data_IF_094564202719
#
_entry.id   IF_094564202719
#
_cell.length_a   1.000
_cell.length_b   1.000
_cell.length_c   1.000
_cell.angle_alpha   90.00
_cell.angle_beta   90.00
_cell.angle_gamma   90.00
#
_symmetry.space_group_name_H-M   'P 1'
#
loop_
_entity.id
_entity.type
_entity.pdbx_description
1 polymer ?
#
# COMPACT_ATOMS: atom_id res chain seq x y z
N UNK A 1 -30.94 -4.79 10.27
CA UNK A 1 -31.46 -3.98 9.25
C UNK A 1 -30.92 -4.80 8.31
N UNK A 2 -32.38 -5.43 7.51
CA UNK A 2 -31.89 -6.05 6.11
C UNK A 2 -31.63 -5.04 4.90
N UNK A 3 -30.27 -5.22 4.26
CA UNK A 3 -30.27 -4.87 2.80
C UNK A 3 -29.90 -6.31 2.02
N UNK A 4 -30.76 -6.89 1.02
CA UNK A 4 -30.81 -7.84 0.34
C UNK A 4 -29.10 -7.43 -0.26
N UNK A 5 -28.10 -8.88 0.40
CA UNK A 5 -26.79 -8.72 -0.04
C UNK A 5 -26.82 -9.60 -1.16
N UNK A 6 -26.73 -9.17 -2.51
CA UNK A 6 -26.67 -9.46 -3.55
C UNK A 6 -25.61 -9.19 -4.34
N UNK A 7 -24.26 -9.10 -3.73
CA UNK A 7 -23.18 -8.51 -3.89
C UNK A 7 -22.07 -8.93 -3.68
N UNK A 8 -22.52 -9.65 -2.12
CA UNK A 8 -21.42 -9.45 -1.36
C UNK A 8 -20.71 -11.54 -1.72
N UNK A 9 -19.70 -11.37 -2.94
CA UNK A 9 -19.13 -12.30 -3.29
C UNK A 9 -17.82 -12.36 -2.57
N UNK A 10 -17.19 -13.62 -2.45
CA UNK A 10 -15.92 -13.45 -1.95
C UNK A 10 -15.03 -13.62 -3.03
N UNK A 11 -14.18 -12.84 -3.34
CA UNK A 11 -13.24 -13.50 -3.53
C UNK A 11 -12.41 -14.81 -3.69
N UNK A 12 -12.85 -15.75 -4.80
CA UNK A 12 -12.49 -16.55 -4.70
C UNK A 12 -10.46 -16.96 -4.91
N UNK A 13 -9.79 -16.97 -3.65
CA UNK A 13 -8.75 -17.46 -3.07
C UNK A 13 -8.83 -18.65 -3.55
N UNK A 14 -7.77 -19.10 -4.35
CA UNK A 14 -7.55 -20.68 -5.06
C UNK A 14 -8.24 -21.47 -3.82
N UNK A 15 -9.12 -22.59 -4.16
CA UNK A 15 -10.00 -23.55 -3.56
C UNK A 15 -9.58 -23.50 -2.04
N UNK A 16 -10.76 -23.54 -1.19
CA UNK A 16 -10.79 -23.94 0.07
C UNK A 16 -11.65 -25.48 -0.69
N UNK A 17 -11.42 -26.73 0.08
CA UNK A 17 -11.73 -28.23 -0.75
C UNK A 17 -13.50 -28.30 -0.68
N UNK A 18 -13.87 -28.87 -1.85
CA UNK A 18 -15.45 -29.31 -2.11
C UNK A 18 -15.42 -30.68 -1.12
N UNK A 19 -16.42 -30.49 -0.47
CA UNK A 19 -17.07 -31.88 0.08
C UNK A 19 -17.01 -32.79 -1.34
N UNK A 20 -16.82 -33.91 -1.18
CA UNK A 20 -16.58 -34.75 -2.43
C UNK A 20 -18.20 -35.15 -3.43
N UNK A 21 -18.15 -35.00 -4.00
CA UNK A 21 -19.53 -35.15 -4.77
C UNK A 21 -18.78 -36.14 -5.96
N UNK A 22 -19.50 -37.62 -6.46
CA UNK A 22 -19.28 -38.58 -7.65
C UNK A 22 -20.42 -37.93 -8.30
N UNK A 23 -20.06 -37.36 -9.63
CA UNK A 23 -21.38 -37.39 -10.54
C UNK A 23 -20.83 -36.59 -11.89
N UNK A 24 -19.98 -37.04 -12.81
CA UNK A 24 -19.59 -36.71 -13.93
C UNK A 24 -18.97 -38.31 -14.90
N UNK A 25 -19.99 -38.26 -15.10
CA UNK A 25 -19.82 -39.43 -16.15
C UNK A 25 -21.03 -39.67 -17.39
N UNK A 26 -21.79 -39.14 -17.67
CA UNK A 26 -22.62 -38.93 -18.46
C UNK A 26 -23.49 -37.92 -19.68
N UNK A 27 -21.87 -37.37 -19.93
CA UNK A 27 -22.11 -36.40 -21.50
C UNK A 27 -20.93 -36.61 -22.31
N UNK A 28 -20.94 -38.05 -22.46
CA UNK A 28 -19.71 -38.72 -23.24
C UNK A 28 -20.55 -38.86 -25.01
N UNK A 29 -22.00 -39.41 -24.82
CA UNK A 29 -22.54 -40.67 -25.81
C UNK A 29 -23.09 -39.65 -26.61
N UNK A 30 -22.97 -38.61 -26.59
CA UNK A 30 -23.62 -37.80 -28.14
C UNK A 30 -23.01 -36.92 -28.99
N UNK A 31 -20.97 -37.36 -28.76
CA UNK A 31 -20.89 -36.50 -29.74
C UNK A 31 -19.73 -37.39 -30.77
N UNK A 32 -19.91 -38.73 -30.84
CA UNK A 32 -19.34 -39.60 -31.49
C UNK A 32 -19.81 -39.94 -32.96
N UNK A 33 -21.60 -39.47 -33.22
CA UNK A 33 -21.73 -39.55 -34.19
C UNK A 33 -22.40 -38.28 -35.60
N UNK A 34 -21.37 -37.05 -35.78
CA UNK A 34 -21.39 -36.32 -36.18
C UNK A 34 -19.92 -35.64 -36.90
N UNK A 35 -18.79 -36.82 -36.35
CA UNK A 35 -17.71 -36.63 -37.33
C UNK A 35 -16.93 -37.53 -38.26
N UNK A 36 -17.75 -38.06 -39.41
CA UNK A 36 -17.79 -39.26 -40.48
C UNK A 36 -16.93 -38.53 -41.86
N UNK A 37 -17.51 -37.45 -41.84
CA UNK A 37 -17.16 -36.80 -43.39
C UNK A 37 -17.13 -35.40 -42.93
N UNK A 38 -15.42 -35.16 -43.21
CA UNK A 38 -14.60 -34.29 -43.50
C UNK A 38 -13.36 -34.50 -44.08
N UNK A 39 -12.44 -33.44 -45.20
CA UNK A 39 -11.00 -34.20 -45.79
C UNK A 39 -10.36 -33.65 -45.00
N UNK A 40 -8.99 -34.18 -45.21
CA UNK A 40 -7.87 -33.97 -44.01
C UNK A 40 -7.03 -33.10 -44.65
N UNK A 41 -7.14 -32.26 -44.30
CA UNK A 41 -6.71 -30.95 -44.70
C UNK A 41 -6.92 -30.56 -43.02
N UNK A 42 -5.39 -29.82 -42.45
CA UNK A 42 -5.28 -29.08 -40.85
C UNK A 42 -5.67 -29.38 -39.67
N UNK A 43 -4.78 -30.80 -39.26
CA UNK A 43 -4.87 -31.36 -38.05
C UNK A 43 -3.69 -30.65 -37.25
N UNK A 44 -3.86 -30.22 -36.01
CA UNK A 44 -2.74 -29.77 -35.46
C UNK A 44 -1.51 -30.65 -36.04
N UNK A 45 0.13 -30.44 -35.90
CA UNK A 45 0.84 -31.06 -35.19
C UNK A 45 1.45 -32.30 -34.22
N UNK A 46 0.34 -31.82 -32.96
CA UNK A 46 0.45 -32.15 -31.79
C UNK A 46 -1.06 -33.15 -31.73
N UNK A 47 -1.71 -33.11 -32.62
CA UNK A 47 -2.98 -34.62 -32.74
C UNK A 47 -2.02 -36.05 -33.21
N UNK A 48 -0.80 -36.07 -33.64
CA UNK A 48 0.01 -37.31 -34.10
C UNK A 48 0.66 -37.71 -33.00
N UNK A 49 0.83 -37.09 -32.05
CA UNK A 49 2.00 -37.35 -30.59
C UNK A 49 0.92 -38.27 -29.80
N UNK A 50 1.46 -39.29 -29.16
CA UNK A 50 1.16 -39.93 -27.76
C UNK A 50 1.15 -38.93 -26.48
N UNK A 51 -0.31 -39.29 -25.62
CA UNK A 51 -0.48 -38.44 -24.41
C UNK A 51 0.74 -38.29 -23.66
N UNK A 52 1.91 -39.38 -23.53
CA UNK A 52 2.77 -39.56 -22.82
C UNK A 52 3.67 -38.21 -23.51
N UNK A 53 3.80 -38.27 -24.83
CA UNK A 53 4.49 -37.48 -25.62
C UNK A 53 4.29 -36.08 -25.29
N UNK A 54 2.90 -35.58 -25.14
CA UNK A 54 2.72 -34.58 -25.17
C UNK A 54 3.05 -34.06 -23.66
N UNK A 55 2.95 -34.72 -22.74
CA UNK A 55 3.39 -34.43 -21.20
C UNK A 55 4.92 -34.30 -20.92
N UNK A 56 5.78 -34.76 -21.61
CA UNK A 56 6.73 -34.78 -22.07
C UNK A 56 7.42 -33.28 -22.80
N UNK A 57 6.84 -32.95 -24.03
CA UNK A 57 7.22 -31.53 -24.45
C UNK A 57 6.53 -30.80 -23.85
N UNK A 58 5.54 -30.84 -22.34
CA UNK A 58 5.29 -29.38 -21.60
C UNK A 58 6.35 -29.50 -20.75
N UNK A 59 6.59 -30.80 -20.26
CA UNK A 59 7.49 -30.80 -19.10
C UNK A 59 8.97 -29.89 -19.92
N UNK A 60 9.22 -30.38 -20.86
CA UNK A 60 10.39 -29.98 -21.42
C UNK A 60 10.67 -28.20 -21.63
N UNK A 61 9.42 -27.59 -21.98
CA UNK A 61 8.96 -26.48 -22.21
C UNK A 61 9.00 -25.79 -21.31
N UNK A 62 8.19 -26.33 -19.98
CA UNK A 62 8.15 -25.83 -18.95
C UNK A 62 9.81 -25.81 -17.90
N UNK A 63 10.51 -26.75 -18.28
CA UNK A 63 11.69 -26.92 -18.06
C UNK A 63 12.83 -25.75 -18.06
N UNK A 64 12.75 -25.64 -19.88
CA UNK A 64 13.30 -24.97 -20.44
C UNK A 64 13.09 -23.01 -20.05
N UNK A 65 11.45 -22.75 -20.13
CA UNK A 65 10.82 -21.37 -19.51
C UNK A 65 11.52 -21.68 -17.80
N UNK A 66 11.76 -22.51 -16.92
CA UNK A 66 12.78 -22.00 -15.70
C UNK A 66 13.93 -21.54 -15.92
N UNK A 67 14.90 -22.69 -17.30
CA UNK A 67 16.17 -22.60 -17.32
C UNK A 67 16.12 -20.64 -18.05
N UNK A 68 15.93 -19.72 -18.44
CA UNK A 68 15.62 -18.88 -18.86
C UNK A 68 15.05 -17.27 -18.09
N UNK A 69 14.39 -17.92 -17.58
CA UNK A 69 13.96 -16.87 -16.41
C UNK A 69 14.92 -16.58 -15.05
N UNK A 70 15.21 -15.47 -15.13
CA UNK A 70 15.89 -14.73 -14.03
C UNK A 70 15.81 -14.59 -12.82
N UNK A 71 14.38 -14.86 -12.67
CA UNK A 71 13.67 -15.24 -11.25
C UNK A 71 13.32 -16.92 -10.78
N UNK A 72 13.96 -17.43 -11.54
CA UNK A 72 13.32 -18.49 -11.33
C UNK A 72 13.46 -19.20 -9.78
N UNK A 73 14.08 -19.03 -8.88
CA UNK A 73 14.47 -18.91 -7.78
C UNK A 73 12.91 -18.50 -6.67
N UNK A 74 12.81 -17.43 -7.21
CA UNK A 74 11.44 -16.63 -7.03
C UNK A 74 9.71 -17.40 -7.16
N UNK A 75 9.97 -18.78 -7.89
CA UNK A 75 9.08 -19.29 -8.03
C UNK A 75 9.29 -20.82 -7.69
N UNK A 76 9.84 -21.30 -6.64
CA UNK A 76 9.67 -21.67 -5.80
C UNK A 76 8.48 -21.94 -4.55
N UNK A 77 7.90 -23.36 -4.44
CA UNK A 77 6.65 -23.59 -4.04
C UNK A 77 7.25 -23.05 -1.99
N UNK A 78 6.03 -22.28 -1.71
CA UNK A 78 6.36 -21.14 -0.40
C UNK A 78 6.66 -22.69 0.76
N UNK A 79 7.49 -22.28 1.61
CA UNK A 79 7.78 -23.20 2.77
C UNK A 79 6.52 -23.24 3.71
N UNK A 80 5.97 -24.37 3.63
CA UNK A 80 5.07 -25.03 4.54
C UNK A 80 4.56 -24.51 5.50
N UNK A 81 3.54 -24.41 6.18
CA UNK A 81 2.80 -24.05 7.40
C UNK A 81 3.06 -24.28 8.82
N UNK A 82 3.62 -23.65 9.41
CA UNK A 82 3.61 -24.40 10.90
C UNK A 82 2.45 -24.45 11.83
N UNK A 83 2.36 -25.18 12.40
CA UNK A 83 1.23 -25.75 13.41
C UNK A 83 0.93 -24.41 14.51
N UNK A 84 2.30 -23.54 14.32
CA UNK A 84 1.85 -22.18 15.44
C UNK A 84 1.29 -21.16 14.74
N UNK A 85 1.50 -21.16 13.20
CA UNK A 85 1.38 -19.67 12.63
C UNK A 85 -0.32 -20.17 12.52
N UNK A 86 -0.52 -21.22 12.57
CA UNK A 86 -2.60 -21.50 12.59
C UNK A 86 -3.21 -21.23 14.11
N UNK A 87 -2.34 -21.62 14.90
CA UNK A 87 -2.88 -21.39 16.33
C UNK A 87 -2.95 -19.71 16.38
N UNK A 88 -2.01 -19.11 15.93
CA UNK A 88 -2.06 -17.65 16.03
C UNK A 88 -3.47 -16.81 15.38
N UNK A 89 -3.57 -17.70 14.09
CA UNK A 89 -4.67 -16.87 12.81
C UNK A 89 -6.00 -17.11 13.91
N UNK A 90 -6.00 -18.40 14.57
CA UNK A 90 -7.33 -18.31 15.23
C UNK A 90 -7.82 -17.54 16.21
N UNK A 91 -6.33 -17.85 16.95
CA UNK A 91 -5.88 -16.65 18.39
C UNK A 91 -6.00 -15.47 18.05
N UNK A 92 -5.59 -14.14 17.52
CA UNK A 92 -5.20 -13.10 17.59
C UNK A 92 -5.26 -12.23 18.49
N UNK A 93 -4.58 -12.39 19.52
CA UNK A 93 -3.86 -11.58 20.67
C UNK A 93 -2.49 -10.90 20.34
N UNK A 94 -2.78 -9.87 21.72
CA UNK A 94 -1.45 -8.66 21.18
C UNK A 94 -0.20 -9.36 21.43
N UNK A 95 0.20 -10.19 22.22
CA UNK A 95 1.28 -11.07 22.33
C UNK A 95 1.53 -11.46 21.05
N UNK A 96 0.75 -12.58 20.18
CA UNK A 96 0.49 -13.67 19.13
C UNK A 96 0.93 -12.51 18.05
N UNK A 97 0.79 -10.67 17.94
CA UNK A 97 0.84 -10.19 16.91
C UNK A 97 2.55 -9.67 16.59
N UNK A 98 3.43 -9.96 17.69
CA UNK A 98 4.90 -10.00 17.64
C UNK A 98 5.56 -11.45 17.22
N UNK A 99 4.88 -12.45 17.96
CA UNK A 99 5.26 -13.73 17.38
C UNK A 99 5.57 -13.64 15.93
N UNK A 100 3.78 -13.34 15.45
CA UNK A 100 3.97 -13.64 13.95
C UNK A 100 4.64 -12.87 13.35
N UNK A 101 5.46 -11.51 14.01
CA UNK A 101 6.15 -10.73 13.01
C UNK A 101 7.55 -10.83 13.18
N UNK A 102 7.77 -12.19 14.38
CA UNK A 102 9.40 -11.86 14.85
C UNK A 102 9.45 -13.07 13.73
N UNK A 103 8.09 -14.23 13.32
CA UNK A 103 8.60 -15.87 12.93
C UNK A 103 8.79 -15.10 11.40
N UNK A 104 8.42 -14.05 11.21
CA UNK A 104 7.74 -13.32 9.78
C UNK A 104 8.70 -12.45 8.81
N UNK A 105 10.15 -12.64 9.86
CA UNK A 105 10.39 -10.92 10.01
C UNK A 105 11.13 -10.93 8.43
N UNK A 106 11.87 -12.11 8.02
CA UNK A 106 12.25 -11.93 6.48
C UNK A 106 11.49 -11.98 5.69
N UNK A 107 10.30 -12.21 5.88
CA UNK A 107 9.10 -12.12 4.39
C UNK A 107 8.52 -10.36 4.57
N UNK A 108 8.63 -10.00 5.90
CA UNK A 108 8.15 -8.37 6.01
C UNK A 108 9.07 -7.30 5.37
N UNK A 109 10.85 -8.18 5.85
CA UNK A 109 11.77 -7.14 5.26
C UNK A 109 11.86 -7.30 3.30
N UNK A 110 11.44 -8.82 2.99
CA UNK A 110 10.94 -8.49 1.58
C UNK A 110 9.53 -7.86 0.78
N UNK A 111 8.18 -7.84 1.78
CA UNK A 111 7.00 -7.15 1.78
C UNK A 111 7.82 -5.90 1.84
N UNK A 112 8.47 -4.82 2.58
CA UNK A 112 9.00 -3.96 2.56
C UNK A 112 10.05 -3.19 1.35
N UNK A 113 10.70 -4.23 1.02
CA UNK A 113 11.18 -3.55 -0.04
C UNK A 113 10.25 -3.56 -1.33
N UNK A 114 9.76 -4.53 -1.14
CA UNK A 114 8.70 -4.58 -2.30
C UNK A 114 7.74 -3.04 -2.69
N UNK A 115 7.21 -2.74 -1.49
CA UNK A 115 6.24 -1.40 -1.02
C UNK A 115 7.32 -0.73 -1.56
N UNK A 116 8.59 -0.52 -1.35
CA UNK A 116 9.72 0.82 -1.46
C UNK A 116 9.77 0.57 -3.02
N UNK A 117 10.26 -0.56 -3.65
CA UNK A 117 10.57 -0.60 -5.26
C UNK A 117 9.02 -0.11 -5.88
N UNK A 118 8.18 -1.05 -5.70
CA UNK A 118 7.26 -0.41 -6.01
C UNK A 118 6.56 0.82 -6.35
N UNK A 119 6.68 1.64 -5.39
CA UNK A 119 6.38 2.81 -4.91
C UNK A 119 7.65 3.67 -5.48
N UNK A 120 8.95 3.41 -6.23
CA UNK A 120 9.64 4.16 -6.42
C UNK A 120 9.34 5.80 -7.42
N UNK A 121 8.33 6.07 -7.89
CA UNK A 121 8.14 7.23 -8.11
C UNK A 121 8.17 8.29 -7.02
N UNK A 122 7.96 8.26 -5.72
CA UNK A 122 7.96 8.61 -4.78
C UNK A 122 9.66 9.37 -4.46
N UNK A 123 10.56 8.84 -4.70
CA UNK A 123 12.14 8.96 -4.83
C UNK A 123 11.96 9.82 -6.24
N UNK A 124 11.68 10.51 -6.85
CA UNK A 124 11.50 11.70 -7.88
C UNK A 124 11.17 12.97 -6.79
N UNK A 125 9.88 12.70 -6.17
CA UNK A 125 9.41 13.65 -5.36
C UNK A 125 10.61 14.20 -4.30
N UNK A 126 11.33 13.19 -3.64
CA UNK A 126 12.30 13.32 -2.59
C UNK A 126 13.58 14.05 -2.81
N UNK A 127 14.00 13.44 -4.79
CA UNK A 127 15.20 13.98 -5.18
C UNK A 127 14.80 15.79 -5.38
N UNK A 128 13.56 15.88 -6.01
CA UNK A 128 12.87 17.25 -6.48
C UNK A 128 13.15 18.50 -4.86
N UNK A 129 12.49 17.34 -3.82
CA UNK A 129 12.75 18.30 -2.76
C UNK A 129 13.82 18.05 -1.99
N UNK A 130 14.84 17.47 -2.23
CA UNK A 130 15.99 17.66 -1.61
C UNK A 130 17.08 19.06 -2.10
N UNK A 131 16.66 19.57 -2.82
CA UNK A 131 16.93 21.20 -3.66
C UNK A 131 18.15 20.94 -4.12
N UNK A 132 18.81 19.70 -4.41
CA UNK A 132 20.10 19.38 -5.20
C UNK A 132 20.16 20.13 -6.77
N UNK A 133 19.08 20.10 -7.57
CA UNK A 133 18.90 21.09 -8.67
C UNK A 133 18.73 22.44 -8.31
N UNK A 134 18.02 22.60 -7.23
CA UNK A 134 17.38 24.36 -7.29
C UNK A 134 18.86 24.84 -6.51
N UNK A 135 18.57 26.27 -7.60
CA UNK A 135 19.78 27.37 -7.54
C UNK A 135 19.19 27.99 -6.03
N UNK A 136 20.12 27.36 -5.35
CA UNK A 136 20.73 28.67 -3.59
C UNK A 136 20.96 29.55 -3.83
N UNK A 137 19.79 31.33 -3.43
CA UNK A 137 20.02 32.47 -3.36
C UNK A 137 19.91 32.53 -2.08
N UNK A 138 19.90 34.05 -1.67
CA UNK A 138 19.82 34.32 -0.54
C UNK A 138 18.51 35.37 -0.66
N UNK A 139 16.89 35.84 0.45
CA UNK A 139 16.41 36.74 0.18
C UNK A 139 16.65 37.93 1.07
N UNK A 140 16.18 38.59 1.17
CA UNK A 140 16.49 39.60 2.27
C UNK A 140 14.65 39.33 3.16
N UNK A 141 15.11 39.20 4.90
CA UNK A 141 14.55 38.94 5.66
C UNK A 141 13.11 40.62 5.92
N UNK A 142 13.94 41.50 5.40
CA UNK A 142 12.93 43.30 6.06
C UNK A 142 12.50 43.64 4.54
N UNK A 143 11.46 44.07 4.36
CA UNK A 143 11.13 45.41 3.36
C UNK A 143 12.30 46.31 3.34
N UNK A 144 13.11 46.72 4.63
CA UNK A 144 13.88 47.93 4.99
C UNK A 144 15.04 47.44 4.39
N UNK A 145 15.39 46.42 3.61
CA UNK A 145 16.99 45.90 3.15
C UNK A 145 17.11 46.80 2.00
N UNK A 146 16.31 46.57 1.17
CA UNK A 146 17.07 47.63 0.05
C UNK A 146 16.73 48.95 -0.05
N UNK A 147 15.80 49.30 0.90
CA UNK A 147 15.93 51.37 0.83
C UNK A 147 17.57 51.24 1.71
N UNK A 148 18.08 50.36 2.79
CA UNK A 148 18.87 50.24 3.47
C UNK A 148 20.25 50.32 3.66
N UNK A 149 20.49 49.02 2.15
CA UNK A 149 21.10 48.43 1.00
C UNK A 149 21.96 49.76 0.45
N UNK A 150 20.47 50.46 -0.22
CA UNK A 150 20.70 51.91 -0.85
C UNK A 150 21.92 53.17 -0.01
N UNK A 151 20.82 53.15 1.17
CA UNK A 151 21.55 54.24 1.79
C UNK A 151 23.12 54.04 1.92
N UNK A 152 23.35 52.88 2.69
CA UNK A 152 24.77 52.57 3.13
C UNK A 152 25.63 53.10 1.63
N UNK A 153 25.41 52.60 0.32
CA UNK A 153 26.04 52.48 -0.63
C UNK A 153 26.22 54.16 -1.09
N UNK A 154 25.78 55.09 -0.51
CA UNK A 154 25.72 56.22 -0.58
C UNK A 154 26.49 57.11 0.55
N UNK A 155 26.17 56.63 1.78
CA UNK A 155 26.75 57.37 3.40
C UNK A 155 26.50 56.55 4.14
N UNK A 156 27.79 55.63 4.69
CA UNK A 156 27.87 55.08 5.37
C UNK A 156 28.08 55.89 7.19
N UNK A 157 27.19 55.90 7.98
CA UNK A 157 27.06 56.15 8.85
C UNK A 157 26.72 54.99 9.98
N UNK A 158 27.15 55.26 11.65
CA UNK A 158 27.23 54.71 12.47
C UNK A 158 25.43 54.13 12.62
N UNK A 159 24.86 54.97 12.43
CA UNK A 159 23.36 54.85 12.70
C UNK A 159 22.81 53.74 11.59
N UNK A 160 23.20 54.03 10.05
CA UNK A 160 22.80 53.33 9.43
C UNK A 160 23.46 52.01 9.24
N UNK A 161 24.60 51.77 9.73
CA UNK A 161 25.60 50.26 10.27
C UNK A 161 24.50 49.70 11.28
N UNK A 162 24.35 50.22 12.27
CA UNK A 162 23.62 49.84 13.39
C UNK A 162 22.06 49.14 13.25
N UNK A 163 20.85 49.60 11.97
CA UNK A 163 20.13 49.32 11.49
C UNK A 163 20.71 48.03 10.39
N UNK A 164 21.47 48.34 9.87
CA UNK A 164 22.32 47.00 8.55
C UNK A 164 22.16 45.72 9.89
N UNK A 165 22.67 45.72 10.92
CA UNK A 165 22.82 43.97 11.55
C UNK A 165 21.58 44.07 12.22
N UNK A 166 20.15 44.47 12.12
CA UNK A 166 19.32 44.15 12.55
C UNK A 166 18.30 43.89 11.11
N UNK A 167 18.31 44.76 10.17
CA UNK A 167 17.60 44.48 8.45
C UNK A 167 18.03 44.37 8.00
N UNK A 168 19.51 43.65 7.90
CA UNK A 168 20.64 43.18 6.42
C UNK A 168 20.44 41.67 6.53
N UNK A 169 19.58 41.65 7.52
CA UNK A 169 19.27 39.73 7.42
C UNK A 169 19.01 39.36 6.17
N UNK A 170 19.19 38.13 5.60
CA UNK A 170 18.86 37.23 4.82
C UNK A 170 18.50 35.81 5.21
N UNK A 171 17.97 35.17 4.58
CA UNK A 171 17.66 33.55 4.59
C UNK A 171 17.69 33.00 3.57
N UNK A 172 18.31 31.87 3.42
CA UNK A 172 19.10 31.19 2.03
C UNK A 172 17.15 30.71 1.84
N UNK A 173 16.92 30.90 -0.05
CA UNK A 173 15.67 30.67 -0.91
C UNK A 173 16.29 30.04 -1.73
N UNK A 174 15.44 28.67 -1.64
CA UNK A 174 15.65 27.95 -3.12
C UNK A 174 14.65 27.88 -4.58
N UNK A 175 15.23 28.57 -5.35
CA UNK A 175 14.32 28.43 -6.37
C UNK A 175 14.63 27.46 -7.25
N UNK A 176 12.98 26.47 -7.46
CA UNK A 176 13.14 25.75 -7.99
C UNK A 176 13.31 25.77 -9.58
N UNK A 177 14.26 25.02 -10.18
CA UNK A 177 14.52 25.11 -11.61
C UNK A 177 13.91 23.95 -12.29
N UNK A 178 13.70 23.97 -13.86
CA UNK A 178 13.19 23.48 -14.80
C UNK A 178 13.32 21.91 -14.05
N UNK A 179 14.66 21.56 -14.17
CA UNK A 179 15.09 20.02 -13.56
C UNK A 179 13.91 19.40 -12.34
N UNK A 180 13.72 20.65 -11.07
CA UNK A 180 12.76 20.06 -10.18
C UNK A 180 11.28 19.87 -10.38
N UNK A 181 10.94 20.91 -11.43
CA UNK A 181 9.47 20.26 -12.26
C UNK A 181 9.39 19.60 -12.86
N UNK A 182 10.04 19.34 -13.79
CA UNK A 182 10.03 17.46 -14.03
C UNK A 182 10.18 16.30 -13.08
N UNK A 183 11.06 16.74 -12.14
CA UNK A 183 10.83 15.35 -10.99
C UNK A 183 9.57 15.53 -10.30
N UNK A 184 9.19 16.47 -10.03
CA UNK A 184 8.06 16.84 -9.57
C UNK A 184 6.82 16.36 -10.40
N UNK A 185 6.82 16.46 -11.83
CA UNK A 185 5.87 15.90 -13.09
C UNK A 185 6.19 14.37 -12.55
N UNK A 186 7.40 13.71 -12.72
CA UNK A 186 7.94 12.05 -13.06
C UNK A 186 6.83 11.62 -11.43
N UNK A 187 6.78 12.18 -10.00
CA UNK A 187 6.50 11.92 -8.91
C UNK A 187 4.92 11.36 -9.66
N UNK A 188 4.08 12.50 -10.15
CA UNK A 188 2.99 11.72 -10.26
C UNK A 188 2.41 10.43 -11.01
N UNK A 189 3.26 9.92 -11.34
CA UNK A 189 3.31 8.26 -11.59
C UNK A 189 2.99 7.18 -10.16
N UNK A 190 2.71 8.26 -9.38
CA UNK A 190 2.67 7.82 -7.77
C UNK A 190 0.96 7.36 -7.61
N UNK A 191 0.25 7.96 -8.50
CA UNK A 191 -1.09 7.53 -8.86
C UNK A 191 -1.21 6.32 -9.77
N UNK A 192 -0.45 5.50 -10.39
CA UNK A 192 -0.69 4.39 -11.17
C UNK A 192 0.54 3.56 -9.97
N UNK A 193 1.03 3.90 -9.24
CA UNK A 193 1.87 2.48 -8.69
C UNK A 193 1.23 2.70 -7.51
N UNK A 194 0.79 3.22 -6.67
CA UNK A 194 0.63 3.16 -5.18
C UNK A 194 -0.68 2.26 -5.14
N UNK A 195 -1.77 2.75 -5.56
CA UNK A 195 -2.85 1.45 -5.70
C UNK A 195 -2.56 -0.17 -6.15
N UNK A 196 -1.71 -0.22 -6.99
CA UNK A 196 -1.56 -1.76 -7.30
C UNK A 196 -0.78 -2.90 -6.46
N UNK A 197 0.49 -1.84 -5.63
CA UNK A 197 1.56 -2.09 -4.81
C UNK A 197 0.49 -2.42 -3.66
N UNK A 198 -0.27 -1.61 -3.06
CA UNK A 198 -0.91 -1.68 -2.02
C UNK A 198 -1.89 -2.69 -1.31
N UNK A 199 -2.59 -3.10 -2.86
CA UNK A 199 -3.19 -4.29 -3.05
C UNK A 199 -2.45 -5.58 -2.99
N UNK A 200 -0.88 -5.84 -3.82
CA UNK A 200 -0.01 -6.48 -3.79
C UNK A 200 0.18 -6.91 -2.08
N UNK A 201 0.50 -6.22 -1.70
CA UNK A 201 0.97 -6.37 -0.09
C UNK A 201 -0.23 -5.99 0.93
N UNK A 202 -0.81 -6.16 0.54
CA UNK A 202 -2.51 -6.50 1.33
C UNK A 202 -2.77 -7.52 1.45
N UNK A 203 -2.96 -7.91 0.40
CA UNK A 203 -2.77 -9.16 -0.28
C UNK A 203 -1.93 -10.52 0.27
N UNK A 204 -0.20 -10.70 0.47
CA UNK A 204 0.70 -10.86 1.01
C UNK A 204 0.25 -10.95 2.51
N UNK A 205 0.64 -9.95 3.36
CA UNK A 205 0.43 -9.84 4.21
C UNK A 205 -0.89 -10.07 5.25
N UNK A 206 -2.16 -10.40 4.56
CA UNK A 206 -3.43 -11.18 4.96
C UNK A 206 -3.40 -12.78 4.67
N UNK A 207 -2.17 -13.05 3.79
CA UNK A 207 -2.23 -14.54 3.49
C UNK A 207 -1.35 -14.87 4.62
N UNK A 208 -0.47 -14.08 4.95
CA UNK A 208 1.01 -14.85 6.32
C UNK A 208 0.46 -14.85 7.40
N UNK A 209 -0.53 -13.51 7.80
CA UNK A 209 -1.44 -13.82 9.01
C UNK A 209 -2.42 -14.71 8.87
N UNK A 210 -3.35 -15.36 7.94
CA UNK A 210 -4.04 -16.69 7.77
C UNK A 210 -3.19 -17.95 7.84
N UNK A 211 -1.68 -17.74 8.04
CA UNK A 211 -1.01 -18.83 7.89
C UNK A 211 -1.23 -19.97 6.31
N UNK A 212 -1.45 -19.20 5.43
CA UNK A 212 -0.92 -19.35 4.33
C UNK A 212 0.58 -19.51 3.59
N UNK A 213 0.91 -21.07 2.41
CA UNK A 213 2.16 -20.73 2.40
C UNK A 213 2.11 -19.58 1.18
N UNK A 214 3.06 -18.36 0.85
CA UNK A 214 3.05 -17.43 0.57
C UNK A 214 4.27 -17.52 -0.48
N UNK A 215 4.25 -17.46 -2.25
CA UNK A 215 5.31 -16.79 -3.10
C UNK A 215 5.22 -15.44 -3.31
N UNK A 216 6.41 -14.68 -2.16
CA UNK A 216 6.02 -13.50 -2.04
C UNK A 216 5.79 -12.47 -3.45
N UNK A 217 6.84 -13.29 -4.23
CA UNK A 217 6.81 -12.01 -6.04
C UNK A 217 5.71 -12.75 -6.56
N UNK A 218 4.98 -13.67 -7.19
CA UNK A 218 4.21 -14.57 -7.75
C UNK A 218 3.25 -13.91 -7.08
N UNK A 219 2.81 -14.57 -5.98
CA UNK A 219 1.38 -13.38 -5.14
C UNK A 219 1.16 -12.10 -5.47
N UNK A 220 2.46 -11.39 -5.10
CA UNK A 220 1.89 -10.03 -5.37
C UNK A 220 1.51 -9.56 -6.68
N UNK A 221 2.00 -10.15 -8.06
CA UNK A 221 1.95 -9.52 -9.29
C UNK A 221 0.67 -10.07 -9.90
N UNK A 222 0.19 -11.47 -9.17
CA UNK A 222 -1.02 -12.17 -9.66
C UNK A 222 -2.40 -11.54 -8.67
N UNK A 223 -1.93 -10.87 -6.94
CA UNK A 223 -3.00 -10.18 -6.55
C UNK A 223 -3.21 -8.71 -7.50
N UNK A 224 -2.07 -8.02 -7.74
CA UNK A 224 -2.33 -6.69 -8.91
C UNK A 224 -3.07 -7.14 -9.93
N UNK A 225 -2.56 -7.80 -10.52
CA UNK A 225 -3.44 -8.73 -12.15
C UNK A 225 -4.84 -8.40 -11.80
N UNK A 226 -5.42 -9.31 -10.87
CA UNK A 226 -6.85 -10.04 -10.42
C UNK A 226 -7.42 -8.66 -10.14
N UNK A 227 -7.07 -7.57 -9.34
CA UNK A 227 -7.54 -6.21 -8.72
C UNK A 227 -7.12 -5.14 -9.60
N UNK A 228 -6.78 -5.40 -10.91
CA UNK A 228 -6.12 -4.27 -11.02
C UNK A 228 -6.67 -2.77 -11.35
N UNK A 229 -8.26 -2.73 -11.71
CA UNK A 229 -9.03 -1.87 -12.35
C UNK A 229 -9.71 -1.18 -11.08
N UNK A 230 -9.83 -1.64 -10.00
CA UNK A 230 -10.29 -0.98 -8.95
C UNK A 230 -9.23 -1.20 -7.74
N UNK A 231 -7.77 -1.42 -7.68
CA UNK A 231 -6.46 -0.72 -7.14
C UNK A 231 -6.68 0.68 -7.34
N UNK A 232 -6.43 0.72 -8.97
CA UNK A 232 -5.95 2.12 -9.26
C UNK A 232 -6.65 2.97 -8.98
N UNK A 233 -8.39 2.84 -8.56
CA UNK A 233 -9.42 3.65 -8.51
C UNK A 233 -8.91 4.12 -6.91
N UNK A 234 -8.84 2.99 -6.31
CA UNK A 234 -9.07 3.14 -4.83
C UNK A 234 -7.52 3.55 -4.68
N UNK A 235 -6.33 3.43 -5.08
CA UNK A 235 -5.20 4.15 -5.11
C UNK A 235 -5.22 5.51 -5.03
N UNK A 236 -6.05 6.20 -6.19
CA UNK A 236 -6.24 7.39 -6.67
C UNK A 236 -6.95 8.35 -5.53
N UNK A 237 -8.06 7.79 -5.24
CA UNK A 237 -9.01 8.13 -3.66
C UNK A 237 -8.27 8.17 -2.85
N UNK A 238 -7.29 7.25 -2.38
CA UNK A 238 -6.13 6.93 -1.33
C UNK A 238 -5.25 7.96 -1.25
N UNK A 239 -4.97 8.33 -2.57
CA UNK A 239 -3.63 9.22 -2.36
C UNK A 239 -3.72 11.05 -2.00
N UNK A 240 -5.75 11.02 -3.47
CA UNK A 240 -5.98 12.30 -2.91
C UNK A 240 -7.02 12.63 -1.68
N UNK A 241 -7.15 11.71 -1.03
CA UNK A 241 -7.75 11.84 0.38
C UNK A 241 -6.69 12.22 1.49
N UNK A 242 -5.31 11.94 1.34
CA UNK A 242 -4.21 11.82 1.90
C UNK A 242 -3.65 13.48 1.22
N UNK A 243 -3.66 13.63 0.17
CA UNK A 243 -3.55 14.79 0.43
C UNK A 243 -4.13 16.32 0.42
N UNK A 244 -5.54 15.96 0.30
CA UNK A 244 -6.74 16.96 0.77
C UNK A 244 -6.49 16.64 2.49
N UNK A 245 -6.40 15.95 3.16
CA UNK A 245 -6.01 16.02 4.42
C UNK A 245 -4.42 16.37 5.25
N UNK A 246 -3.80 16.72 4.84
CA UNK A 246 -2.44 17.40 4.63
C UNK A 246 -2.76 18.88 4.24
N UNK A 247 -3.48 19.42 3.62
CA UNK A 247 -3.57 20.77 2.90
C UNK A 247 -3.94 21.34 3.93
N UNK A 248 -5.25 20.23 4.40
CA UNK A 248 -6.42 21.13 5.53
C UNK A 248 -5.74 20.91 6.73
N UNK A 249 -4.61 20.39 7.40
CA UNK A 249 -4.00 20.11 8.36
C UNK A 249 -3.09 21.54 8.83
N UNK A 250 -2.21 21.47 7.54
CA UNK A 250 -1.49 22.99 7.33
C UNK A 250 -2.21 23.96 7.29
N UNK A 251 -3.45 24.41 6.17
CA UNK A 251 -3.99 25.28 6.28
C UNK A 251 -4.73 26.08 7.47
N UNK A 252 -5.26 25.10 8.45
CA UNK A 252 -5.89 25.47 9.80
C UNK A 252 -4.83 25.54 10.86
N UNK A 253 -3.76 25.03 10.98
CA UNK A 253 -2.40 24.94 11.91
C UNK A 253 -2.32 27.16 11.62
N UNK A 254 -1.97 27.50 10.05
CA UNK A 254 -1.36 28.30 9.66
C UNK A 254 -2.51 29.35 10.51
N UNK A 255 -3.59 29.39 10.19
CA UNK A 255 -5.07 30.13 10.86
C UNK A 255 -5.31 29.69 12.26
N UNK A 256 -5.13 29.05 12.94
CA UNK A 256 -5.46 28.20 14.44
C UNK A 256 -5.43 29.24 15.41
N UNK A 257 -4.96 30.41 15.24
CA UNK A 257 -5.51 31.59 15.97
C UNK A 257 -6.09 32.77 16.09
N UNK A 258 -6.71 32.75 14.59
CA UNK A 258 -7.22 34.04 13.57
C UNK A 258 -8.41 33.83 14.55
N UNK A 259 -9.65 32.54 14.67
CA UNK A 259 -10.95 32.73 14.93
C UNK A 259 -11.45 31.49 16.07
N UNK A 260 -12.24 31.37 16.66
CA UNK A 260 -12.53 30.18 17.38
C UNK A 260 -12.98 29.05 16.53
N UNK A 261 -13.24 29.29 15.22
CA UNK A 261 -14.31 28.84 13.99
C UNK A 261 -12.33 28.26 13.58
N UNK A 262 -11.60 28.91 13.58
CA UNK A 262 -10.03 28.28 12.54
C UNK A 262 -9.65 27.39 13.53
N UNK A 263 -9.51 27.46 14.87
CA UNK A 263 -9.47 26.46 15.68
C UNK A 263 -9.82 24.86 16.03
N UNK A 264 -11.69 25.20 15.57
CA UNK A 264 -12.26 24.24 15.77
C UNK A 264 -12.07 23.40 14.62
N UNK A 265 -11.60 23.78 13.63
CA UNK A 265 -11.62 22.90 11.82
C UNK A 265 -10.01 22.40 11.85
N UNK A 266 -9.05 23.31 12.69
CA UNK A 266 -7.96 22.44 12.94
C UNK A 266 -8.73 21.31 13.41
N UNK A 267 -8.68 21.25 14.97
CA UNK A 267 -8.94 19.85 15.60
C UNK A 267 -9.78 18.89 14.76
N UNK A 268 -10.63 19.48 14.21
CA UNK A 268 -11.79 18.59 13.39
C UNK A 268 -11.03 17.69 12.19
N UNK A 269 -10.18 18.72 11.44
CA UNK A 269 -8.99 17.89 10.69
C UNK A 269 -7.86 16.88 11.28
N UNK A 270 -7.70 17.28 12.46
CA UNK A 270 -6.68 16.23 13.20
C UNK A 270 -7.46 15.13 13.12
N UNK A 271 -8.86 14.63 13.52
CA UNK A 271 -9.76 13.65 13.98
C UNK A 271 -10.35 13.24 12.61
N UNK A 272 -10.53 14.02 11.70
CA UNK A 272 -10.66 13.58 9.99
C UNK A 272 -9.45 12.45 10.16
N UNK A 273 -8.11 12.79 10.35
CA UNK A 273 -6.68 12.32 9.76
C UNK A 273 -7.01 10.62 10.60
N UNK A 274 -7.50 10.59 11.97
CA UNK A 274 -7.34 9.87 13.04
C UNK A 274 -7.94 8.95 12.10
N UNK A 275 -9.84 9.25 12.09
CA UNK A 275 -10.42 8.44 11.16
C UNK A 275 -9.92 7.92 10.17
N UNK A 276 -9.35 8.37 9.44
CA UNK A 276 -9.01 8.00 8.31
C UNK A 276 -7.92 6.48 8.29
N UNK A 277 -6.91 6.99 9.09
CA UNK A 277 -6.26 6.00 9.11
C UNK A 277 -6.77 4.29 9.82
N UNK A 278 -7.75 4.96 10.37
CA UNK A 278 -8.45 3.69 11.26
C UNK A 278 -9.21 2.60 9.80
N UNK A 279 -9.53 3.77 8.67
CA UNK A 279 -10.54 3.46 8.16
C UNK A 279 -9.80 2.64 6.55
N UNK A 280 -8.56 2.88 6.64
CA UNK A 280 -7.27 2.33 5.35
C UNK A 280 -7.06 1.18 5.92
N UNK A 281 -7.06 0.08 6.76
CA UNK A 281 -6.18 -1.23 6.72
C UNK A 281 -8.33 -1.93 6.18
N UNK A 282 -9.00 -1.75 6.65
CA UNK A 282 -10.49 -2.03 6.60
C UNK A 282 -10.63 -1.88 4.52
N UNK A 283 -10.48 -0.75 4.29
CA UNK A 283 -10.59 -0.42 2.84
C UNK A 283 -9.79 -1.54 1.95
N UNK A 284 -7.96 -1.78 2.26
CA UNK A 284 -7.25 -2.07 1.42
C UNK A 284 -7.77 -3.72 1.98
N UNK A 285 -8.25 -4.28 2.60
CA UNK A 285 -8.52 -5.54 3.35
C UNK A 285 -9.90 -5.94 2.71
N UNK A 286 -10.77 -5.01 2.19
CA UNK A 286 -12.00 -5.41 1.58
C UNK A 286 -11.53 -5.67 0.36
N UNK A 287 -11.03 -4.56 -0.53
CA UNK A 287 -10.40 -4.73 -1.80
C UNK A 287 -10.23 -6.38 -2.48
N UNK A 288 -8.88 -6.86 -1.48
CA UNK A 288 -7.92 -7.54 -1.95
C UNK A 288 -9.08 -9.43 -1.59
N UNK A 289 -10.06 -8.72 -0.91
CA UNK A 289 -11.24 -10.30 -0.23
C UNK A 289 -12.41 -10.14 -0.94
N UNK A 290 -13.31 -9.18 -1.00
CA UNK A 290 -14.55 -8.85 -1.61
C UNK A 290 -14.72 -8.25 -2.69
N UNK A 291 -15.57 -8.56 -3.61
CA UNK A 291 -15.89 -8.05 -5.30
C UNK A 291 -16.69 -7.43 -4.65
N UNK A 292 -16.59 -6.24 -3.88
CA UNK A 292 -18.11 -4.85 -3.61
C UNK A 292 -17.20 -3.56 -4.32
N UNK A 293 -18.16 -2.86 -4.45
CA UNK A 293 -18.20 -1.47 -4.71
C UNK A 293 -17.56 -0.87 -4.76
N UNK A 294 -16.54 0.91 -4.51
CA UNK A 294 -15.53 1.28 -3.92
C UNK A 294 -16.33 1.93 -2.76
N UNK A 295 -17.37 2.08 -3.12
CA UNK A 295 -18.21 3.44 -2.47
C UNK A 295 -18.87 2.80 -1.32
N UNK A 296 -19.31 1.11 -1.02
CA UNK A 296 -19.91 0.19 -0.40
C UNK A 296 -18.39 -0.39 0.23
N UNK A 297 -17.58 -0.24 0.06
CA UNK A 297 -16.33 -0.31 0.60
C UNK A 297 -16.10 0.41 1.81
N UNK A 298 -15.86 2.16 1.28
CA UNK A 298 -15.67 3.02 2.02
C UNK A 298 -16.62 2.90 3.11
N UNK A 299 -18.12 3.00 3.28
CA UNK A 299 -18.75 2.63 4.03
C UNK A 299 -18.69 2.02 4.75
N UNK A 300 -18.63 0.28 4.53
CA UNK A 300 -18.07 -0.48 5.14
C UNK A 300 -16.98 -0.66 6.13
N UNK A 301 -16.02 0.15 6.00
CA UNK A 301 -14.85 0.49 6.62
C UNK A 301 -15.35 1.87 7.72
N UNK A 302 -16.07 2.28 7.65
CA UNK A 302 -16.43 3.65 8.54
C UNK A 302 -17.40 2.96 9.30
N UNK A 303 -18.04 1.90 9.03
CA UNK A 303 -19.09 1.14 10.26
C UNK A 303 -18.06 0.26 11.00
N UNK A 304 -16.91 0.03 10.41
CA UNK A 304 -15.74 -1.41 11.14
C UNK A 304 -14.78 -0.55 12.16
N UNK A 305 -15.11 1.22 11.73
CA UNK A 305 -14.14 1.95 12.94
C UNK A 305 -14.57 1.65 13.76
N UNK A 306 -16.12 1.77 14.33
CA UNK A 306 -17.25 1.84 15.43
C UNK A 306 -17.04 0.39 16.34
N UNK A 307 -17.46 -0.42 15.34
CA UNK A 307 -17.38 -1.85 15.86
C UNK A 307 -16.47 -2.46 16.43
N UNK A 308 -15.10 -2.27 15.68
CA UNK A 308 -13.65 -3.03 16.18
C UNK A 308 -12.94 -1.91 16.78
N UNK A 309 -13.69 -0.96 17.59
CA UNK A 309 -13.05 0.10 18.19
C UNK A 309 -11.73 -0.36 19.27
N UNK A 310 -12.08 -1.21 20.00
CA UNK A 310 -11.27 -1.86 20.88
C UNK A 310 -9.38 -2.25 20.02
N UNK A 311 -9.32 -2.86 18.89
CA UNK A 311 -8.99 -3.74 18.11
C UNK A 311 -8.33 -1.89 17.36
N UNK A 312 -8.85 -1.76 17.11
CA UNK A 312 -8.67 -0.43 16.06
C UNK A 312 -7.52 0.59 16.99
N UNK A 313 -7.94 1.09 18.19
CA UNK A 313 -7.23 1.89 19.19
C UNK A 313 -6.19 1.18 19.48
N UNK A 314 -6.11 -0.11 19.36
CA UNK A 314 -4.55 -0.97 19.68
C UNK A 314 -3.47 -0.52 18.58
N UNK A 315 -4.05 -0.78 16.72
CA UNK A 315 -3.75 -0.39 15.95
C UNK A 315 -3.20 0.53 15.78
N UNK A 316 -4.09 1.94 16.09
CA UNK A 316 -3.97 3.30 16.28
C UNK A 316 -2.22 3.46 16.99
N UNK A 317 -2.29 2.94 18.13
CA UNK A 317 -1.55 3.34 19.44
C UNK A 317 0.28 2.98 18.62
N UNK A 318 -0.15 1.35 18.41
CA UNK A 318 1.15 0.55 17.96
C UNK A 318 1.66 0.94 16.99
N UNK A 319 0.53 1.92 15.77
CA UNK A 319 1.25 3.16 14.83
C UNK A 319 1.64 4.34 15.43
N UNK A 320 0.69 4.54 16.51
CA UNK A 320 1.85 6.16 16.80
C UNK A 320 3.17 5.76 17.56
N UNK A 321 3.13 4.96 17.95
CA UNK A 321 4.46 3.78 18.53
C UNK A 321 5.66 4.25 18.04
N UNK A 322 5.33 3.58 16.81
CA UNK A 322 6.04 3.30 15.69
C UNK A 322 6.89 4.73 14.94
N UNK A 323 5.48 5.48 14.77
CA UNK A 323 5.98 6.90 14.21
C UNK A 323 7.00 7.73 15.77
N UNK A 324 6.76 7.48 16.75
CA UNK A 324 7.81 8.25 17.73
C UNK A 324 8.72 7.47 17.93
N UNK A 325 8.75 6.40 17.78
CA UNK A 325 9.93 5.54 17.65
C UNK A 325 11.37 6.11 16.35
N UNK A 326 10.44 6.16 15.64
CA UNK A 326 11.09 6.93 13.64
C UNK A 326 11.33 8.13 14.33
N UNK A 327 10.52 8.48 15.08
CA UNK A 327 11.09 9.93 15.45
C UNK A 327 11.94 10.67 15.86
N UNK A 328 12.32 9.49 17.38
CA UNK A 328 13.17 9.44 18.45
C UNK A 328 14.64 9.14 17.63
N UNK A 329 14.80 8.15 16.60
CA UNK A 329 15.67 7.68 16.20
C UNK A 329 16.21 8.64 15.10
N UNK A 330 15.51 9.59 14.57
CA UNK A 330 15.89 10.88 14.01
C UNK A 330 16.67 11.91 14.80
N UNK A 331 16.10 11.90 16.05
CA UNK A 331 16.90 12.58 16.93
C UNK A 331 18.19 12.39 17.47
N UNK A 332 17.87 11.05 17.85
CA UNK A 332 19.55 10.54 17.98
C UNK A 332 20.74 10.44 16.97
N UNK A 333 20.09 9.30 15.97
CA UNK A 333 21.18 9.48 15.55
C UNK A 333 20.33 9.44 13.22
N UNK A 334 20.26 10.48 13.03
CA UNK A 334 19.70 10.92 11.83
C UNK A 334 19.63 10.10 10.70
N UNK A 335 20.93 10.03 10.49
CA UNK A 335 21.36 8.49 8.83
C UNK A 335 20.19 7.30 9.48
N UNK A 336 19.80 6.67 10.57
CA UNK A 336 19.41 5.81 10.67
C UNK A 336 18.15 5.52 10.96
N UNK A 337 17.62 6.87 11.55
CA UNK A 337 16.21 7.76 11.26
C UNK A 337 15.56 7.52 9.73
N UNK A 338 16.45 7.87 9.14
CA UNK A 338 16.01 7.87 7.02
C UNK A 338 16.47 6.37 6.95
N UNK A 339 16.86 5.65 7.50
CA UNK A 339 17.34 4.46 6.93
C UNK A 339 15.97 3.15 7.29
N UNK A 340 15.67 3.32 8.28
CA UNK A 340 14.53 2.65 9.16
C UNK A 340 13.21 2.59 8.28
N UNK A 341 12.37 3.45 7.75
CA UNK A 341 11.77 3.20 6.96
C UNK A 341 11.73 2.35 5.92
N UNK A 342 13.15 2.31 5.30
CA UNK A 342 13.40 1.47 4.22
C UNK A 342 13.68 -0.01 4.64
N UNK A 343 13.45 -0.07 6.05
CA UNK A 343 14.18 -1.42 6.19
C UNK A 343 13.05 -2.34 6.08
N UNK A 344 11.92 -1.94 7.36
CA UNK A 344 10.51 -2.41 8.30
C UNK A 344 9.45 -1.76 8.38
N UNK A 345 9.63 -0.21 8.49
CA UNK A 345 8.70 -0.07 8.95
C UNK A 345 7.18 0.49 8.34
N UNK A 346 7.05 0.65 7.27
CA UNK A 346 5.58 0.52 6.13
C UNK A 346 5.35 -1.33 6.47
N UNK A 347 5.92 -2.09 6.13
CA UNK A 347 5.64 -3.35 6.24
C UNK A 347 4.99 -3.87 7.23
N UNK A 348 5.28 -3.39 8.78
CA UNK A 348 4.98 -3.23 9.88
C UNK A 348 3.99 -2.62 10.49
N UNK A 349 3.76 -1.62 9.75
CA UNK A 349 2.47 -0.68 10.44
C UNK A 349 1.29 -1.28 9.43
N UNK A 350 1.43 -2.02 7.80
CA UNK A 350 0.62 -2.93 7.50
C UNK A 350 0.41 -3.81 7.88
N UNK A 351 1.09 -4.43 8.53
CA UNK A 351 1.29 -5.58 8.98
C UNK A 351 0.31 -5.46 10.65
N UNK A 352 0.31 -4.61 11.43
CA UNK A 352 -0.42 -4.34 12.40
C UNK A 352 -2.04 -4.02 11.98
N UNK A 353 -2.04 -3.27 10.62
CA UNK A 353 -3.66 -2.90 10.35
C UNK A 353 -3.89 -4.07 9.87
N UNK A 354 -3.56 -5.02 8.84
CA UNK A 354 -4.12 -6.39 8.32
C UNK A 354 -4.49 -7.18 9.68
N UNK A 355 -3.46 -7.29 10.74
CA UNK A 355 -3.76 -8.25 12.03
C UNK A 355 -5.22 -7.52 12.90
N UNK A 356 -5.26 -6.01 13.17
CA UNK A 356 -6.45 -5.89 13.86
C UNK A 356 -7.71 -5.64 13.19
N UNK A 357 -7.51 -5.24 11.83
CA UNK A 357 -8.80 -5.24 11.04
C UNK A 357 -9.21 -6.91 10.62
N UNK A 358 -8.40 -7.36 10.19
CA UNK A 358 -9.07 -8.78 9.68
C UNK A 358 -9.97 -9.68 10.65
N UNK A 359 -9.95 -9.86 11.46
CA UNK A 359 -10.45 -10.48 12.33
C UNK A 359 -11.91 -9.82 12.81
N UNK A 360 -12.32 -8.42 12.67
CA UNK A 360 -13.04 -7.64 12.35
C UNK A 360 -13.85 -7.85 11.16
N UNK A 361 -13.14 -7.78 9.98
CA UNK A 361 -13.67 -8.28 8.54
C UNK A 361 -14.55 -9.88 8.76
N UNK A 362 -13.69 -10.76 9.37
CA UNK A 362 -13.91 -11.92 9.40
C UNK A 362 -15.22 -12.35 10.16
N UNK A 363 -15.53 -11.97 11.62
CA UNK A 363 -16.82 -11.78 11.95
C UNK A 363 -18.11 -11.34 11.69
N UNK A 364 -17.81 -9.95 10.69
CA UNK A 364 -19.20 -9.10 10.49
C UNK A 364 -19.19 -9.51 9.25
N UNK A 365 -17.76 -10.06 8.00
CA UNK A 365 -18.32 -10.25 6.65
C UNK A 365 -18.55 -11.63 6.50
N UNK A 366 -17.35 -12.38 6.62
CA UNK A 366 -17.08 -13.68 6.45
C UNK A 366 -17.83 -14.72 7.22
N UNK A 367 -18.01 -14.44 8.23
CA UNK A 367 -18.55 -15.81 9.10
C UNK A 367 -20.31 -15.51 8.68
N UNK A 368 -21.01 -14.53 8.57
CA UNK A 368 -22.44 -14.53 8.42
C UNK A 368 -23.13 -14.86 6.70
N UNK A 369 -21.47 -14.98 5.95
CA UNK A 369 -21.99 -15.42 4.27
C UNK A 369 -21.85 -17.33 4.55
N UNK A 370 -20.81 -17.64 5.37
CA UNK A 370 -21.30 -18.87 5.55
C UNK A 370 -22.47 -19.46 6.26
N UNK A 371 -23.32 -18.91 7.18
CA UNK A 371 -23.66 -19.07 7.95
C UNK A 371 -25.58 -18.96 7.57
N UNK A 372 -25.49 -18.43 6.34
CA UNK A 372 -26.54 -17.97 5.48
C UNK A 372 -26.21 -18.50 3.89
N UNK A 373 -25.29 -19.32 3.63
CA UNK A 373 -25.04 -19.99 2.15
C UNK A 373 -25.73 -21.34 2.69
#
# INVERSE_FOLDING_TARGET
MRERDDGLRVRSSGFLPRPDGHGIKKRRDHATEVQAHMPEFNRDPRERLSLDQIEEMEQAEKAEKKKFNLFSRAYRDGKGVDKEEIAIADNPTFLNFFKLCWRKLNELLSVNLISIVGNFPIFFFLFAMSGYMSIHTTSPNYAAYGPLRGAMLFHSSPATAALWTIYGRTSPVTVHTTGDYIFMGLAFLLLFTHGPVRTGVTYLLRNMFRAKPVMILQDFFDAIKRNLKQALIVGVLDLCAIALLAYDIMFFYLNYNVSNMMTAMFFLSLWMVVLYLVMRPYIWLQLVTFEIGVWKMIKNALRFTVVGLKRNVMVFLGTLFMAAFEYALLLVYFPLGVIFPFVILPSVVMMMGVYGAFPVIKRYMIDPYYENA
#
